data_IF_751526852983
#
_entry.id   IF_751526852983
#
_cell.length_a   1.000
_cell.length_b   1.000
_cell.length_c   1.000
_cell.angle_alpha   90.00
_cell.angle_beta   90.00
_cell.angle_gamma   90.00
#
_symmetry.space_group_name_H-M   'P 1'
#
loop_
_entity.id
_entity.type
_entity.pdbx_description
1 polymer ?
#
# COMPACT_ATOMS: atom_id res chain seq x y z
N UNK A 1 -1.36 5.09 27.40
CA UNK A 1 -1.70 4.04 27.11
C UNK A 1 -1.04 2.76 26.77
N UNK A 2 -0.49 1.75 27.30
CA UNK A 2 0.35 0.60 27.15
C UNK A 2 0.68 0.16 25.47
N UNK A 3 0.90 -0.50 25.13
CA UNK A 3 1.28 -0.74 23.98
C UNK A 3 0.45 -1.77 23.38
N UNK A 4 0.29 -2.78 24.53
CA UNK A 4 -0.90 -3.81 24.27
C UNK A 4 -2.54 -3.01 24.41
N UNK A 5 -2.60 -2.23 24.50
CA UNK A 5 -3.81 -1.55 24.51
C UNK A 5 -3.98 -1.17 23.18
N UNK A 6 -3.35 0.08 22.44
CA UNK A 6 -3.48 0.43 21.21
C UNK A 6 -3.88 -0.99 20.42
N UNK A 7 -2.98 -1.84 20.17
CA UNK A 7 -3.46 -3.11 19.35
C UNK A 7 -4.77 -3.56 19.54
N UNK A 8 -5.52 -3.34 20.16
CA UNK A 8 -7.38 -3.53 20.73
C UNK A 8 -8.18 -3.09 20.10
N UNK A 9 -7.56 -1.21 19.67
CA UNK A 9 -8.63 -0.88 18.23
C UNK A 9 -8.45 -0.83 16.62
N UNK A 10 -7.21 -1.24 16.51
CA UNK A 10 -6.67 -1.11 15.11
C UNK A 10 -7.30 -2.60 14.18
N UNK A 11 -7.83 -3.38 14.97
CA UNK A 11 -8.28 -4.47 13.70
C UNK A 11 -9.67 -4.77 13.16
N UNK A 12 -10.44 -3.24 12.90
CA UNK A 12 -11.52 -3.36 12.41
C UNK A 12 -11.16 -2.50 10.96
N UNK A 13 -11.22 -3.28 9.53
CA UNK A 13 -11.42 -2.80 8.59
C UNK A 13 -10.85 -3.37 7.41
N UNK A 14 -11.13 -4.49 7.01
CA UNK A 14 -10.90 -4.33 5.19
C UNK A 14 -12.15 -4.89 4.63
N UNK A 15 -12.62 -4.48 3.65
CA UNK A 15 -13.63 -5.05 2.69
C UNK A 15 -12.81 -5.89 1.77
N UNK A 16 -13.50 -7.45 2.06
CA UNK A 16 -12.62 -8.33 1.07
C UNK A 16 -14.19 -9.05 0.79
N UNK A 17 -15.56 -8.56 1.13
CA UNK A 17 -16.94 -9.21 1.44
C UNK A 17 -17.48 -8.39 0.42
N UNK A 18 -17.69 -7.68 -0.60
CA UNK A 18 -18.28 -6.76 -1.59
C UNK A 18 -18.91 -7.43 -2.86
N UNK A 19 -17.91 -8.35 -2.99
CA UNK A 19 -18.38 -9.32 -4.96
C UNK A 19 -18.58 -10.56 -4.95
N UNK A 20 -19.21 -11.16 -3.73
CA UNK A 20 -19.85 -12.34 -3.89
C UNK A 20 -20.75 -12.91 -3.22
N UNK A 21 -21.62 -11.91 -2.21
CA UNK A 21 -23.11 -12.01 -1.85
C UNK A 21 -24.36 -12.55 -2.56
N UNK A 22 -24.20 -12.61 -4.02
CA UNK A 22 -25.79 -12.78 -4.49
C UNK A 22 -25.60 -14.19 -5.36
N UNK A 23 -24.94 -14.18 -5.56
CA UNK A 23 -24.45 -16.31 -6.33
C UNK A 23 -25.15 -17.14 -5.18
N UNK A 24 -24.63 -17.06 -4.16
CA UNK A 24 -24.83 -18.24 -3.09
C UNK A 24 -26.31 -18.14 -2.30
N UNK A 25 -27.44 -17.45 -2.81
CA UNK A 25 -28.64 -17.31 -2.02
C UNK A 25 -29.65 -18.47 -2.49
N UNK A 26 -29.45 -18.78 -3.83
CA UNK A 26 -30.49 -20.18 -4.50
C UNK A 26 -30.27 -21.36 -4.98
N UNK A 27 -28.54 -21.76 -4.61
CA UNK A 27 -28.23 -22.84 -5.10
C UNK A 27 -28.49 -23.78 -4.19
N UNK A 28 -29.53 -25.10 -3.62
CA UNK A 28 -29.54 -26.19 -3.28
C UNK A 28 -28.27 -27.28 -3.73
N UNK A 29 -27.66 -27.89 -3.02
CA UNK A 29 -26.40 -28.94 -3.00
C UNK A 29 -26.04 -29.33 -4.47
N UNK A 30 -27.30 -29.57 -4.87
CA UNK A 30 -27.57 -30.12 -6.57
C UNK A 30 -26.84 -29.26 -7.69
N UNK A 31 -27.27 -27.67 -7.55
CA UNK A 31 -27.09 -26.57 -8.16
C UNK A 31 -25.48 -26.34 -8.83
N UNK A 32 -24.58 -26.69 -7.14
CA UNK A 32 -23.21 -26.74 -7.18
C UNK A 32 -22.45 -27.51 -7.76
N UNK A 33 -22.64 -28.16 -7.75
CA UNK A 33 -22.42 -29.66 -8.91
C UNK A 33 -22.50 -29.56 -10.87
N UNK A 34 -23.79 -28.97 -10.85
CA UNK A 34 -23.47 -28.19 -12.15
C UNK A 34 -23.04 -27.26 -12.49
N UNK A 35 -22.68 -26.07 -11.82
CA UNK A 35 -21.92 -24.91 -12.31
C UNK A 35 -20.45 -25.17 -12.31
N UNK A 36 -20.28 -26.22 -11.62
CA UNK A 36 -18.51 -26.59 -11.67
C UNK A 36 -18.27 -27.44 -12.82
N UNK A 37 -19.07 -27.89 -13.56
CA UNK A 37 -18.91 -28.88 -14.65
C UNK A 37 -19.45 -27.81 -15.95
N UNK A 38 -19.66 -26.24 -15.81
CA UNK A 38 -19.73 -25.80 -16.49
C UNK A 38 -19.29 -24.42 -17.35
N UNK A 39 -18.09 -24.40 -15.71
CA UNK A 39 -16.91 -23.68 -15.86
C UNK A 39 -16.35 -24.14 -17.40
N UNK A 40 -16.46 -23.69 -17.98
CA UNK A 40 -15.04 -23.34 -19.22
C UNK A 40 -13.91 -22.66 -18.31
N UNK A 41 -12.67 -24.08 -18.78
CA UNK A 41 -11.55 -23.51 -18.12
C UNK A 41 -11.19 -22.42 -18.61
N UNK A 42 -11.41 -20.89 -17.94
CA UNK A 42 -10.70 -19.92 -17.85
C UNK A 42 -9.02 -19.66 -17.45
N UNK A 43 -8.53 -20.20 -18.43
CA UNK A 43 -6.99 -20.61 -18.96
C UNK A 43 -6.28 -19.59 -18.24
N UNK A 44 -6.20 -19.97 -17.16
CA UNK A 44 -4.62 -19.70 -16.84
C UNK A 44 -3.72 -19.89 -17.54
N UNK A 45 -3.54 -19.36 -18.78
CA UNK A 45 -2.28 -19.50 -19.57
C UNK A 45 -1.27 -18.67 -18.74
N UNK A 46 -0.66 -19.58 -17.70
CA UNK A 46 0.43 -19.55 -17.52
C UNK A 46 1.73 -19.72 -18.51
N UNK A 47 1.53 -19.11 -19.43
CA UNK A 47 2.86 -18.65 -20.03
C UNK A 47 3.75 -18.16 -19.50
N UNK A 48 4.43 -18.42 -19.27
CA UNK A 48 5.68 -17.88 -18.43
C UNK A 48 5.95 -16.47 -18.81
N UNK A 49 5.30 -15.63 -17.76
CA UNK A 49 5.48 -14.37 -18.08
C UNK A 49 6.62 -13.85 -17.34
N UNK A 50 7.57 -13.94 -18.37
CA UNK A 50 9.11 -12.92 -18.21
C UNK A 50 8.60 -11.67 -19.61
N UNK A 51 7.80 -11.72 -19.97
CA UNK A 51 7.73 -10.59 -20.99
C UNK A 51 7.01 -9.23 -20.45
N UNK A 52 8.24 -8.89 -19.36
CA UNK A 52 7.87 -7.88 -18.38
C UNK A 52 6.55 -7.47 -18.00
N UNK A 53 5.16 -7.78 -18.06
CA UNK A 53 4.21 -7.40 -17.63
C UNK A 53 4.29 -8.28 -15.81
N UNK A 54 4.36 -7.55 -14.69
CA UNK A 54 4.60 -7.64 -13.94
C UNK A 54 3.33 -7.00 -13.05
N UNK A 55 2.86 -7.72 -12.44
CA UNK A 55 1.43 -7.37 -11.38
C UNK A 55 0.03 -6.55 -12.14
N UNK A 56 -0.91 -7.36 -11.36
CA UNK A 56 -2.30 -6.43 -11.50
C UNK A 56 -2.13 -5.92 -9.91
N UNK A 57 -2.24 -4.59 -9.63
CA UNK A 57 -2.86 -4.36 -7.89
C UNK A 57 -4.17 -5.18 -7.80
N UNK A 58 -3.79 -5.83 -6.30
CA UNK A 58 -5.36 -6.06 -5.74
C UNK A 58 -6.72 -5.48 -5.94
N UNK A 59 -7.04 -4.83 -6.83
CA UNK A 59 -8.17 -3.99 -7.26
C UNK A 59 -7.98 -4.07 -8.61
N UNK A 60 -7.14 -5.20 -9.50
CA UNK A 60 -7.49 -5.44 -10.74
C UNK A 60 -6.95 -4.42 -11.81
N UNK A 61 -6.87 -3.83 -11.23
CA UNK A 61 -5.92 -2.61 -12.31
C UNK A 61 -4.76 -2.99 -12.66
N UNK A 62 -4.54 -2.58 -13.99
CA UNK A 62 -2.89 -2.95 -14.75
C UNK A 62 -2.08 -2.27 -13.47
N UNK A 63 -1.23 -3.05 -12.78
CA UNK A 63 -0.41 -2.38 -12.14
C UNK A 63 0.54 -2.06 -13.21
N UNK A 64 1.18 -0.53 -13.14
CA UNK A 64 2.31 0.01 -14.13
C UNK A 64 3.77 -0.83 -13.33
N UNK A 65 3.65 -0.98 -12.07
CA UNK A 65 5.15 -1.31 -11.19
C UNK A 65 6.07 0.00 -11.30
N UNK A 66 5.47 0.94 -11.87
CA UNK A 66 6.51 1.84 -12.38
C UNK A 66 6.32 2.92 -11.03
N UNK A 67 7.14 3.28 -10.16
CA UNK A 67 7.70 4.54 -9.92
C UNK A 67 8.49 5.03 -11.64
N UNK A 68 7.73 6.43 -11.91
CA UNK A 68 7.76 7.04 -13.27
C UNK A 68 8.34 6.18 -14.61
N UNK A 69 7.32 5.38 -15.06
CA UNK A 69 7.89 4.91 -16.42
C UNK A 69 8.46 6.35 -17.60
N UNK A 70 10.13 6.17 -17.71
CA UNK A 70 10.11 6.72 -18.81
C UNK A 70 9.51 6.77 -19.82
N UNK A 71 9.07 7.58 -20.70
CA UNK A 71 7.84 7.75 -22.06
C UNK A 71 8.55 6.86 -22.75
N UNK A 72 9.84 6.65 -22.71
CA UNK A 72 10.85 5.39 -23.34
C UNK A 72 11.39 4.45 -22.46
N UNK A 73 11.07 3.54 -22.60
CA UNK A 73 11.53 2.38 -22.02
C UNK A 73 12.36 1.78 -23.43
N UNK A 74 13.01 2.15 -23.91
CA UNK A 74 14.66 1.85 -25.41
C UNK A 74 14.66 0.19 -24.59
N UNK A 75 13.53 -0.79 -25.19
CA UNK A 75 14.32 -2.26 -24.63
C UNK A 75 15.34 -2.04 -25.64
N UNK A 76 16.00 -1.46 -26.84
CA UNK A 76 17.15 -1.94 -27.09
C UNK A 76 18.49 -1.01 -26.35
N UNK A 77 18.23 0.24 -25.41
CA UNK A 77 19.24 0.94 -24.41
C UNK A 77 20.15 0.09 -23.65
N UNK A 78 21.21 -0.14 -23.53
CA UNK A 78 21.91 -1.38 -22.97
C UNK A 78 21.66 -0.70 -21.24
N UNK A 79 21.15 -1.58 -20.54
CA UNK A 79 20.79 -1.52 -19.14
C UNK A 79 21.84 -1.41 -18.06
N UNK A 80 22.05 0.03 -17.36
CA UNK A 80 23.35 -0.05 -16.87
C UNK A 80 23.59 -1.43 -15.91
N UNK A 81 24.56 -1.28 -15.93
CA UNK A 81 25.27 -3.37 -15.37
C UNK A 81 25.32 -2.75 -13.32
N UNK A 82 25.17 -3.39 -13.10
CA UNK A 82 24.91 -2.52 -11.58
C UNK A 82 26.48 -2.57 -10.90
N UNK A 83 26.96 -1.67 -10.79
CA UNK A 83 28.05 -1.97 -9.42
C UNK A 83 27.96 -2.26 -8.25
N UNK A 84 28.31 -3.49 -7.95
CA UNK A 84 28.59 -4.07 -7.06
C UNK A 84 29.60 -4.11 -6.14
N UNK A 85 29.30 -4.13 -4.94
CA UNK A 85 30.36 -4.37 -4.01
C UNK A 85 31.36 -5.27 -3.69
N UNK A 86 32.05 -5.79 -3.03
CA UNK A 86 32.34 -7.25 -2.82
C UNK A 86 31.93 -8.35 -2.29
N UNK A 87 30.69 -7.60 -1.31
CA UNK A 87 30.01 -8.30 -0.52
C UNK A 87 28.95 -8.74 -1.48
N UNK A 88 28.45 -7.66 -2.28
CA UNK A 88 27.04 -8.00 -2.81
C UNK A 88 27.45 -8.75 -4.63
N UNK A 89 28.38 -8.80 -4.61
CA UNK A 89 29.29 -9.63 -6.05
C UNK A 89 29.49 -11.30 -4.79
N UNK A 90 30.07 -11.08 -3.72
CA UNK A 90 29.94 -12.33 -3.29
C UNK A 90 28.73 -13.28 -2.91
N UNK A 91 27.53 -12.51 -2.34
CA UNK A 91 26.13 -13.09 -2.24
C UNK A 91 25.65 -13.31 -3.53
N UNK A 92 26.09 -13.10 -5.12
CA UNK A 92 25.70 -12.73 -6.55
C UNK A 92 26.14 -13.95 -6.93
N UNK A 93 27.58 -14.13 -6.47
CA UNK A 93 28.15 -15.43 -7.07
C UNK A 93 28.12 -17.01 -6.27
N UNK A 94 27.19 -16.84 -4.88
CA UNK A 94 26.26 -17.89 -4.19
C UNK A 94 27.26 -18.38 -2.78
N UNK A 95 28.12 -17.47 -2.35
CA UNK A 95 28.58 -17.40 -1.16
C UNK A 95 27.71 -17.53 -0.04
N UNK A 96 27.05 -16.96 -0.34
CA UNK A 96 25.50 -16.96 0.74
C UNK A 96 24.30 -18.19 0.47
N UNK A 97 24.93 -18.81 -0.29
CA UNK A 97 24.12 -20.18 -0.23
C UNK A 97 22.53 -19.97 -1.52
N UNK A 98 22.31 -21.07 -2.02
CA UNK A 98 21.43 -20.79 -3.57
C UNK A 98 20.29 -19.85 -3.02
N UNK A 99 19.56 -19.55 -2.18
CA UNK A 99 18.38 -18.79 -2.01
C UNK A 99 19.00 -17.47 -1.83
N UNK A 100 19.91 -16.98 -1.29
CA UNK A 100 20.57 -15.87 -0.92
C UNK A 100 20.74 -15.25 -2.65
N UNK A 101 21.47 -16.30 -3.12
CA UNK A 101 21.78 -15.90 -4.46
C UNK A 101 20.78 -15.79 -5.85
N UNK A 102 19.53 -16.02 -5.10
CA UNK A 102 18.33 -16.36 -6.00
C UNK A 102 18.11 -14.49 -5.50
N UNK A 103 17.55 -14.68 -4.75
CA UNK A 103 17.46 -13.11 -4.29
C UNK A 103 18.01 -11.96 -5.28
N UNK A 104 19.87 -12.46 -4.60
CA UNK A 104 20.36 -11.10 -4.96
C UNK A 104 20.23 -10.95 -6.76
N UNK A 105 20.50 -12.38 -7.61
CA UNK A 105 20.40 -12.27 -9.01
C UNK A 105 18.76 -11.15 -9.24
N UNK A 106 17.93 -12.14 -8.27
CA UNK A 106 16.59 -10.91 -8.66
C UNK A 106 16.35 -9.54 -8.60
N UNK A 107 17.34 -9.21 -7.46
CA UNK A 107 17.19 -7.59 -7.21
C UNK A 107 18.42 -6.61 -7.84
N UNK A 108 19.40 -7.36 -8.17
CA UNK A 108 20.28 -6.78 -9.39
C UNK A 108 19.35 -6.42 -10.56
N UNK A 109 18.56 -8.39 -11.24
CA UNK A 109 18.41 -7.79 -12.70
C UNK A 109 17.24 -6.73 -12.26
N UNK A 110 15.91 -6.96 -11.59
CA UNK A 110 15.02 -5.69 -10.84
C UNK A 110 15.60 -4.22 -11.14
N UNK A 111 16.80 -4.23 -10.49
CA UNK A 111 17.26 -2.93 -10.08
C UNK A 111 17.68 -2.37 -11.94
N UNK A 112 18.39 -3.16 -12.43
CA UNK A 112 19.20 -2.90 -13.55
C UNK A 112 18.33 -2.20 -14.55
N UNK A 113 16.75 -3.30 -14.90
CA UNK A 113 15.71 -3.12 -15.54
C UNK A 113 15.45 -1.49 -15.18
N UNK A 114 15.12 -0.91 -13.92
CA UNK A 114 14.95 -0.12 -14.15
C UNK A 114 15.89 1.37 -13.81
N UNK A 115 16.95 1.07 -13.95
CA UNK A 115 18.02 2.04 -14.48
C UNK A 115 18.95 2.29 -13.10
N UNK A 116 18.78 1.26 -12.44
CA UNK A 116 19.83 1.41 -10.81
C UNK A 116 20.90 1.07 -10.90
N UNK A 117 22.24 2.35 -10.68
CA UNK A 117 23.26 1.78 -10.97
C UNK A 117 24.24 1.34 -10.16
N UNK A 118 23.24 0.92 -8.58
CA UNK A 118 23.97 0.41 -7.07
C UNK A 118 23.07 0.45 -6.31
N UNK A 119 23.26 -0.69 -5.52
CA UNK A 119 21.95 -0.96 -4.26
C UNK A 119 22.75 -0.41 -3.41
N UNK A 120 21.86 -0.07 -2.46
CA UNK A 120 21.96 1.14 -0.94
C UNK A 120 21.36 0.09 -0.18
N UNK A 121 22.19 0.30 1.08
CA UNK A 121 21.64 -0.13 1.99
C UNK A 121 20.74 0.51 2.99
N UNK A 122 19.26 -0.48 3.87
CA UNK A 122 18.43 -0.04 4.48
C UNK A 122 18.56 0.08 5.59
N UNK A 123 17.83 1.44 6.22
CA UNK A 123 18.05 2.18 7.20
C UNK A 123 16.87 1.65 8.80
N UNK A 124 16.20 1.53 8.20
CA UNK A 124 14.88 1.23 9.19
C UNK A 124 13.89 0.21 8.94
N UNK A 125 13.24 -0.66 9.81
CA UNK A 125 12.72 -1.93 9.87
C UNK A 125 11.65 -2.07 8.66
N UNK A 126 11.53 -3.34 8.45
CA UNK A 126 10.73 -3.42 7.05
C UNK A 126 9.39 -3.75 7.35
N UNK A 127 8.55 -2.91 5.90
CA UNK A 127 6.72 -3.40 6.60
C UNK A 127 6.69 -4.02 4.94
N UNK A 128 5.56 -5.41 5.51
CA UNK A 128 4.82 -5.74 4.06
C UNK A 128 3.78 -5.87 3.62
N UNK A 129 3.18 -6.02 2.64
CA UNK A 129 1.66 -6.04 2.46
C UNK A 129 1.42 -6.97 1.97
N UNK A 130 1.41 -8.02 2.53
CA UNK A 130 1.09 -9.45 2.42
C UNK A 130 0.30 -9.99 3.94
N UNK A 131 -0.88 -10.28 4.22
CA UNK A 131 -1.20 -10.37 5.27
C UNK A 131 -2.22 -11.55 4.74
N UNK A 132 -2.83 -11.93 3.70
CA UNK A 132 -3.93 -12.32 3.42
C UNK A 132 -3.53 -14.05 2.62
N UNK A 133 -3.67 -15.06 3.23
CA UNK A 133 -3.42 -16.34 3.18
C UNK A 133 -4.43 -17.08 2.26
N UNK A 134 -4.49 -17.01 0.98
CA UNK A 134 -4.86 -17.12 -0.08
C UNK A 134 -4.12 -17.89 -0.89
N UNK A 135 -4.93 -18.88 -1.94
CA UNK A 135 -4.18 -19.75 -2.88
C UNK A 135 -3.20 -18.70 -3.32
N UNK A 136 -3.06 -17.72 -4.09
CA UNK A 136 -2.57 -17.12 -4.73
C UNK A 136 -1.31 -16.61 -4.25
N UNK A 137 -1.33 -16.56 -2.71
CA UNK A 137 0.61 -16.49 -2.43
C UNK A 137 1.12 -17.40 -2.05
N UNK A 138 0.59 -19.22 -2.58
CA UNK A 138 0.77 -20.12 -2.76
C UNK A 138 2.73 -19.90 -3.38
N UNK A 139 2.52 -19.45 -4.51
CA UNK A 139 4.33 -19.14 -5.19
C UNK A 139 5.09 -18.39 -3.92
N UNK A 140 4.37 -17.35 -3.65
CA UNK A 140 5.29 -16.83 -2.49
C UNK A 140 5.62 -16.82 -1.25
N UNK A 141 4.85 -18.57 -0.88
CA UNK A 141 4.84 -18.98 0.62
C UNK A 141 5.95 -20.29 0.27
N UNK A 142 6.23 -20.67 -1.14
CA UNK A 142 7.21 -21.44 -1.68
C UNK A 142 8.29 -20.68 -1.40
N UNK A 143 8.92 -20.02 -1.64
CA UNK A 143 9.81 -18.56 -1.71
C UNK A 143 10.46 -18.66 -0.70
N UNK A 144 9.38 -17.99 0.46
CA UNK A 144 10.05 -17.79 1.65
C UNK A 144 10.35 -18.79 2.41
N UNK A 145 9.50 -20.20 2.42
CA UNK A 145 9.99 -21.51 2.85
C UNK A 145 11.64 -21.61 2.65
N UNK A 146 11.63 -21.65 1.64
CA UNK A 146 13.36 -21.64 1.08
C UNK A 146 14.47 -21.06 1.80
N UNK A 147 13.97 -19.29 2.43
CA UNK A 147 14.74 -18.89 3.38
C UNK A 147 14.37 -19.23 4.37
N UNK A 148 13.76 -19.93 5.11
CA UNK A 148 13.00 -20.09 6.25
C UNK A 148 13.84 -21.01 6.50
N UNK A 149 13.67 -22.12 6.22
CA UNK A 149 14.27 -23.91 5.50
C UNK A 149 16.02 -23.76 6.04
N UNK A 150 16.71 -22.46 5.57
CA UNK A 150 17.59 -22.45 5.97
C UNK A 150 18.27 -20.83 7.35
N UNK A 151 17.10 -21.26 7.89
CA UNK A 151 17.08 -20.06 9.18
C UNK A 151 17.70 -18.96 9.18
N UNK A 152 17.22 -18.51 7.30
CA UNK A 152 17.44 -16.83 7.23
C UNK A 152 16.57 -16.01 7.43
N UNK A 153 16.73 -14.89 8.25
CA UNK A 153 15.57 -13.96 8.61
C UNK A 153 15.91 -12.65 7.96
N UNK A 154 14.63 -11.69 7.54
CA UNK A 154 15.00 -10.24 7.35
C UNK A 154 16.22 -9.84 8.63
N UNK A 155 16.81 -8.30 7.85
CA UNK A 155 17.92 -7.77 8.65
C UNK A 155 17.39 -7.01 9.73
N UNK A 156 16.27 -6.94 9.85
CA UNK A 156 15.26 -6.16 11.32
C UNK A 156 13.97 -6.94 11.40
N UNK A 157 13.99 -6.85 12.43
CA UNK A 157 12.05 -7.36 12.63
C UNK A 157 11.31 -6.32 11.66
N UNK A 158 10.60 -7.13 11.12
CA UNK A 158 9.33 -6.58 10.24
C UNK A 158 7.83 -6.73 10.46
N UNK A 159 6.83 -5.40 10.38
CA UNK A 159 5.45 -5.49 10.54
C UNK A 159 4.95 -5.66 9.16
N UNK A 160 3.53 -6.38 9.14
CA UNK A 160 2.70 -6.76 7.79
C UNK A 160 1.46 -6.11 7.93
N UNK A 161 0.64 -5.61 6.90
CA UNK A 161 -0.66 -5.75 6.96
C UNK A 161 -1.88 -6.09 7.74
N UNK A 162 -2.79 -5.74 8.05
CA UNK A 162 -3.51 -6.36 9.41
C UNK A 162 -4.32 -8.23 8.52
N UNK A 163 -4.31 -8.77 9.41
CA UNK A 163 -4.63 -9.63 8.82
C UNK A 163 -6.27 -9.72 8.55
N UNK A 164 -6.93 -10.70 7.84
CA UNK A 164 -8.17 -10.29 7.47
C UNK A 164 -9.29 -10.60 8.42
N UNK A 165 -9.00 -11.58 9.29
CA UNK A 165 -10.37 -11.74 10.43
C UNK A 165 -9.09 -11.86 12.03
N UNK A 166 -9.39 -11.24 12.98
CA UNK A 166 -9.40 -11.37 14.78
C UNK A 166 -9.87 -12.28 15.32
N UNK A 167 -9.92 -13.91 14.78
CA UNK A 167 -10.78 -15.04 15.60
C UNK A 167 -10.09 -15.33 17.14
N UNK A 168 -9.16 -14.26 17.81
CA UNK A 168 -9.15 -14.31 18.46
C UNK A 168 -10.12 -13.30 19.26
N UNK A 169 -10.36 -12.45 19.22
CA UNK A 169 -10.87 -11.38 19.67
C UNK A 169 -12.60 -11.39 19.14
N UNK A 170 -12.80 -11.97 17.65
CA UNK A 170 -14.05 -12.01 17.27
C UNK A 170 -14.73 -13.18 17.29
N UNK A 171 -15.66 -13.66 17.69
CA UNK A 171 -16.49 -14.54 17.51
C UNK A 171 -17.56 -14.25 16.22
N UNK A 172 -17.05 -14.80 14.83
CA UNK A 172 -18.29 -14.55 13.81
C UNK A 172 -19.11 -16.08 13.52
N UNK A 173 -19.18 -17.29 14.38
CA UNK A 173 -20.41 -17.96 14.77
C UNK A 173 -19.24 -19.19 13.72
N UNK A 174 -19.93 -20.19 13.65
CA UNK A 174 -19.32 -21.26 13.31
C UNK A 174 -19.33 -21.24 11.37
N UNK A 175 -20.74 -20.85 11.05
CA UNK A 175 -20.78 -20.74 9.77
C UNK A 175 -19.65 -19.72 9.31
N UNK A 176 -19.85 -18.70 9.36
CA UNK A 176 -18.69 -17.35 9.09
C UNK A 176 -17.39 -17.61 9.15
N UNK A 177 -16.64 -18.41 10.30
CA UNK A 177 -15.61 -18.97 11.04
C UNK A 177 -15.21 -19.49 9.28
N UNK A 178 -15.94 -20.48 9.06
CA UNK A 178 -15.87 -21.79 8.17
C UNK A 178 -15.51 -21.23 6.95
N UNK A 179 -16.58 -20.26 6.56
CA UNK A 179 -16.50 -19.82 5.16
C UNK A 179 -14.99 -18.85 5.11
N UNK A 180 -14.73 -17.86 6.49
CA UNK A 180 -13.48 -17.17 6.47
C UNK A 180 -12.30 -18.36 5.95
N UNK A 181 -12.14 -19.35 6.72
CA UNK A 181 -10.81 -20.02 7.31
C UNK A 181 -10.47 -21.03 5.79
N UNK A 182 -11.82 -21.44 5.06
CA UNK A 182 -11.90 -21.65 3.55
C UNK A 182 -11.00 -20.67 3.11
N UNK A 183 -11.73 -19.55 2.93
CA UNK A 183 -11.36 -18.56 1.95
C UNK A 183 -9.45 -18.46 2.32
N UNK A 184 -8.94 -17.88 3.33
CA UNK A 184 -7.87 -17.58 3.55
C UNK A 184 -7.22 -18.83 4.38
N UNK A 185 -7.47 -20.23 4.04
CA UNK A 185 -6.55 -21.24 4.06
C UNK A 185 -5.23 -21.50 4.39
N UNK A 186 -4.30 -20.61 3.81
CA UNK A 186 -3.02 -20.12 3.96
C UNK A 186 -2.30 -19.28 5.00
N UNK A 187 -3.65 -18.98 6.18
CA UNK A 187 -3.01 -17.89 6.95
C UNK A 187 -2.20 -18.16 7.98
N UNK A 188 -2.80 -20.04 8.04
CA UNK A 188 -1.63 -20.47 8.93
C UNK A 188 -0.12 -20.43 8.83
N UNK A 189 -0.28 -20.66 7.38
CA UNK A 189 1.40 -21.31 6.85
C UNK A 189 2.16 -20.01 6.67
N UNK A 190 1.23 -18.78 6.21
CA UNK A 190 2.04 -17.63 6.31
C UNK A 190 2.31 -16.76 7.62
N UNK A 191 1.59 -16.91 8.51
CA UNK A 191 1.88 -16.98 9.84
C UNK A 191 3.15 -17.18 10.25
N UNK A 192 3.22 -18.49 9.87
CA UNK A 192 4.52 -19.72 10.89
C UNK A 192 5.38 -18.98 10.19
N UNK A 193 5.45 -18.73 8.49
CA UNK A 193 6.67 -18.33 7.47
C UNK A 193 7.28 -17.48 7.97
N UNK A 194 6.49 -16.01 8.46
CA UNK A 194 6.47 -14.89 8.89
C UNK A 194 6.93 -14.71 10.00
N UNK A 195 6.81 -15.17 10.82
CA UNK A 195 7.62 -15.97 12.60
C UNK A 195 9.40 -16.60 11.99
N UNK A 196 9.11 -17.48 11.11
CA UNK A 196 10.73 -17.88 11.13
C UNK A 196 11.27 -16.86 10.32
N UNK A 197 11.00 -15.92 9.35
CA UNK A 197 11.61 -14.63 8.43
C UNK A 197 11.94 -13.65 9.59
N UNK A 198 11.41 -13.65 10.97
CA UNK A 198 11.51 -12.26 11.78
C UNK A 198 10.78 -11.19 12.20
N UNK A 199 9.12 -11.48 11.94
CA UNK A 199 8.45 -11.25 12.06
C UNK A 199 8.20 -10.61 13.24
N UNK A 200 7.78 -8.87 14.13
CA UNK A 200 7.71 -8.72 14.87
C UNK A 200 5.98 -9.10 15.37
N UNK A 201 6.24 -10.04 16.70
CA UNK A 201 5.09 -10.84 17.37
C UNK A 201 3.51 -9.21 17.58
N UNK A 202 3.16 -9.35 16.54
CA UNK A 202 1.76 -8.46 17.08
C UNK A 202 1.98 -6.73 15.94
N UNK A 203 2.44 -7.15 15.03
CA UNK A 203 3.15 -6.21 14.14
C UNK A 203 2.22 -6.12 12.75
N UNK A 204 0.47 -6.51 12.59
CA UNK A 204 -0.01 -6.70 11.92
C UNK A 204 -0.80 -5.41 12.03
N UNK A 205 -0.49 -4.17 11.09
CA UNK A 205 -0.84 -2.97 11.01
C UNK A 205 -0.50 -2.57 9.35
N UNK A 206 -1.46 -1.94 8.94
CA UNK A 206 -0.97 -1.10 7.72
C UNK A 206 -0.55 0.56 7.71
N UNK A 207 -0.67 0.91 8.83
CA UNK A 207 -0.60 1.98 9.85
C UNK A 207 1.28 2.02 10.38
N UNK A 208 1.75 1.16 9.82
CA UNK A 208 3.30 1.10 10.69
C UNK A 208 4.15 2.31 11.28
N UNK A 209 4.11 3.16 10.75
CA UNK A 209 4.95 4.77 11.35
C UNK A 209 3.31 5.26 12.27
N UNK A 210 2.54 4.33 12.85
CA UNK A 210 1.94 5.16 14.21
C UNK A 210 3.13 4.83 15.36
N UNK A 211 2.95 6.39 16.16
CA UNK A 211 3.64 6.00 17.39
C UNK A 211 3.62 4.79 18.36
N UNK A 212 2.45 4.37 18.33
CA UNK A 212 1.95 3.24 19.01
C UNK A 212 2.75 1.31 18.79
N UNK A 213 2.44 1.58 17.15
CA UNK A 213 3.71 0.14 16.45
C UNK A 213 4.90 0.56 16.73
N UNK A 214 5.77 1.94 16.31
CA UNK A 214 7.15 2.10 16.86
C UNK A 214 8.10 2.09 15.28
N UNK A 215 7.15 1.06 14.34
CA UNK A 215 8.23 1.26 13.15
C UNK A 215 8.03 2.66 12.30
N UNK A 216 8.89 3.89 13.38
CA UNK A 216 8.89 4.75 12.01
C UNK A 216 10.00 5.20 11.97
N UNK A 217 9.72 5.60 10.48
CA UNK A 217 11.67 6.29 10.05
C UNK A 217 11.67 7.19 10.12
N UNK A 218 13.15 8.04 9.49
CA UNK A 218 13.56 9.42 9.78
C UNK A 218 13.43 9.95 8.52
N UNK A 219 13.35 11.25 8.15
CA UNK A 219 13.69 12.14 7.03
C UNK A 219 15.17 10.91 6.09
N UNK A 220 14.99 11.35 4.81
CA UNK A 220 16.40 10.06 4.09
C UNK A 220 16.19 9.22 4.47
N UNK A 221 15.87 8.35 5.40
CA UNK A 221 15.98 6.73 5.55
C UNK A 221 15.44 6.37 4.43
N UNK A 222 16.38 5.30 3.85
CA UNK A 222 15.79 3.80 2.79
C UNK A 222 15.41 3.10 3.33
N UNK A 223 14.02 2.79 2.66
CA UNK A 223 13.31 1.41 2.88
C UNK A 223 13.02 0.66 2.35
N UNK A 224 12.56 -0.64 3.20
CA UNK A 224 11.75 -1.57 2.07
C UNK A 224 10.30 -1.99 2.50
N UNK A 225 9.92 -1.35 2.01
CA UNK A 225 7.98 -1.34 2.38
C UNK A 225 7.34 -1.38 1.48
N UNK A 226 6.54 -2.24 1.34
CA UNK A 226 5.36 -2.45 0.57
C UNK A 226 3.61 -1.80 1.38
N UNK A 227 3.26 -1.70 0.55
CA UNK A 227 1.64 -1.35 0.85
C UNK A 227 1.61 0.06 0.14
N UNK A 228 0.34 0.76 -0.74
CA UNK A 228 0.15 2.13 -0.91
C UNK A 228 -0.07 2.81 -0.42
N UNK A 229 -0.19 3.10 0.78
CA UNK A 229 -0.58 4.49 1.78
C UNK A 229 0.64 4.62 2.80
N UNK A 230 1.08 3.27 3.11
CA UNK A 230 2.68 3.31 4.01
C UNK A 230 3.78 3.71 3.33
N UNK A 231 3.64 3.37 1.76
CA UNK A 231 4.97 3.40 0.90
C UNK A 231 4.40 5.55 1.37
N UNK A 232 3.15 5.97 0.68
CA UNK A 232 2.85 6.89 0.27
C UNK A 232 3.17 8.24 1.42
N UNK A 233 2.92 7.96 2.44
CA UNK A 233 2.98 8.35 3.66
C UNK A 233 4.36 8.40 3.95
N UNK A 234 5.19 7.56 3.99
CA UNK A 234 6.73 7.54 4.44
C UNK A 234 7.28 8.24 3.55
N UNK A 235 6.65 8.09 1.94
CA UNK A 235 7.64 9.96 1.06
C UNK A 235 7.20 10.95 1.37
N UNK A 236 6.09 10.73 1.72
CA UNK A 236 5.60 12.32 1.64
C UNK A 236 5.87 13.10 2.97
N UNK A 237 4.87 12.23 3.73
CA UNK A 237 4.61 13.08 5.32
C UNK A 237 5.89 12.74 6.38
N UNK A 238 7.08 11.74 6.09
CA UNK A 238 7.84 11.37 7.04
C UNK A 238 9.37 12.05 5.77
N UNK A 239 9.31 11.88 4.75
CA UNK A 239 10.03 12.32 3.51
C UNK A 239 11.07 10.77 4.01
N UNK A 240 10.68 9.90 4.04
CA UNK A 240 11.86 8.43 3.61
C UNK A 240 11.45 8.53 2.30
N UNK A 241 12.33 6.85 1.81
CA UNK A 241 12.66 6.96 0.61
C UNK A 241 12.22 5.70 0.46
N UNK A 242 11.24 5.42 -0.08
CA UNK A 242 11.09 3.91 -0.58
C UNK A 242 10.08 3.91 -2.36
N UNK A 243 10.58 3.03 -2.88
CA UNK A 243 9.84 2.52 -4.24
C UNK A 243 8.49 1.78 -3.95
N UNK A 244 7.50 2.11 -5.21
CA UNK A 244 6.12 1.52 -4.92
C UNK A 244 6.69 0.02 -5.54
N UNK A 245 7.36 -0.91 -5.01
CA UNK A 245 7.87 -2.23 -4.98
C UNK A 245 6.71 -3.12 -4.81
N UNK A 246 6.78 -4.69 -5.40
CA UNK A 246 6.09 -5.60 -5.16
C UNK A 246 6.43 -6.22 -3.43
N UNK A 247 5.19 -6.43 -2.98
CA UNK A 247 5.65 -7.49 -1.76
C UNK A 247 6.64 -8.58 -1.91
N UNK A 248 7.02 -9.59 -2.94
CA UNK A 248 7.98 -10.03 -3.22
C UNK A 248 9.11 -9.60 -3.56
N UNK A 249 9.23 -8.42 -3.87
CA UNK A 249 10.48 -7.36 -3.83
C UNK A 249 10.94 -7.18 -3.13
N UNK A 250 9.98 -6.74 -1.87
CA UNK A 250 10.44 -5.85 -0.58
C UNK A 250 10.75 -6.87 0.39
N UNK A 251 10.26 -8.40 0.49
CA UNK A 251 10.62 -9.30 1.08
C UNK A 251 12.14 -9.64 0.81
N UNK A 252 12.41 -9.72 -0.43
CA UNK A 252 14.13 -10.13 -0.96
C UNK A 252 14.69 -9.07 -0.26
N UNK A 253 14.42 -7.68 -0.79
CA UNK A 253 15.52 -6.57 -0.09
C UNK A 253 15.43 -6.31 1.02
N UNK A 254 14.32 -6.80 1.79
CA UNK A 254 13.98 -7.40 3.57
C UNK A 254 15.03 -8.40 4.15
N UNK A 255 15.25 -9.25 2.80
CA UNK A 255 16.33 -10.53 3.22
C UNK A 255 17.42 -10.20 2.97
N UNK A 256 17.98 -9.07 1.98
CA UNK A 256 19.14 -8.69 1.70
C UNK A 256 19.44 -8.04 2.42
N UNK A 257 18.81 -6.75 3.02
CA UNK A 257 19.37 -6.06 3.29
C UNK A 257 19.63 -4.62 2.36
N UNK A 258 19.09 -4.72 1.33
CA UNK A 258 19.62 -3.96 0.13
C UNK A 258 18.65 -4.06 -0.79
N UNK A 259 18.70 -2.43 -1.50
CA UNK A 259 17.73 -2.45 -2.18
C UNK A 259 17.99 -1.57 -3.18
N UNK A 260 17.93 -1.40 -4.66
CA UNK A 260 18.41 -0.86 -5.98
C UNK A 260 17.71 0.73 -5.93
N UNK A 261 18.89 1.47 -6.13
CA UNK A 261 18.70 2.81 -5.70
C UNK A 261 18.38 3.41 -7.13
N UNK A 262 17.03 3.74 -7.28
CA UNK A 262 16.27 4.10 -8.40
C UNK A 262 15.01 4.89 -7.99
N UNK A 263 13.89 5.64 -9.10
CA UNK A 263 12.96 6.22 -8.88
C UNK A 263 12.71 6.87 -7.44
N UNK A 264 11.78 6.42 -6.53
CA UNK A 264 11.63 7.37 -5.67
C UNK A 264 12.90 7.55 -4.09
N UNK A 265 13.58 6.61 -4.78
CA UNK A 265 15.33 6.24 -4.01
C UNK A 265 15.81 7.81 -4.00
N UNK A 266 15.64 8.06 -5.16
CA UNK A 266 17.21 9.28 -5.54
C UNK A 266 16.08 10.20 -5.52
N UNK A 267 17.17 11.80 -5.85
CA UNK A 267 16.56 12.90 -6.08
C UNK A 267 15.85 13.59 -7.17
N UNK A 268 16.25 12.54 -7.92
CA UNK A 268 15.70 13.00 -9.67
C UNK A 268 14.40 12.61 -9.71
N UNK A 269 14.29 10.96 -9.39
CA UNK A 269 13.07 10.25 -9.36
C UNK A 269 11.81 10.70 -8.63
N UNK A 270 11.86 11.81 -7.03
CA UNK A 270 11.39 12.77 -6.18
C UNK A 270 11.02 14.11 -6.69
N UNK A 271 11.49 14.63 -8.29
CA UNK A 271 10.89 15.72 -8.89
C UNK A 271 9.37 16.14 -9.24
N UNK A 272 8.69 16.79 -8.92
CA UNK A 272 7.25 16.80 -9.10
C UNK A 272 7.07 17.39 -10.83
N UNK A 273 6.02 16.31 -11.37
CA UNK A 273 5.90 16.33 -12.78
C UNK A 273 4.81 17.11 -12.95
N UNK A 274 3.83 17.48 -11.71
CA UNK A 274 2.78 18.15 -12.04
C UNK A 274 2.71 19.39 -10.58
N UNK A 275 1.88 20.59 -11.11
CA UNK A 275 1.98 21.40 -10.34
C UNK A 275 0.19 21.44 -9.54
N UNK A 276 -0.68 20.86 -8.66
CA UNK A 276 -1.50 20.99 -8.15
C UNK A 276 -2.09 21.80 -7.19
N UNK A 277 -3.18 22.95 -8.12
CA UNK A 277 -3.40 24.27 -7.46
C UNK A 277 -4.42 24.16 -7.09
N UNK A 278 -4.98 24.51 -5.89
CA UNK A 278 -5.73 23.81 -4.81
C UNK A 278 -6.38 25.02 -4.14
N UNK A 279 -6.97 25.85 -5.14
CA UNK A 279 -7.91 26.83 -5.19
C UNK A 279 -9.30 27.24 -4.87
N UNK A 280 -10.14 28.37 -4.41
CA UNK A 280 -11.02 29.17 -3.50
C UNK A 280 -11.82 28.10 -2.97
N UNK A 281 -11.27 27.36 -2.23
CA UNK A 281 -11.91 26.43 -0.96
C UNK A 281 -12.47 27.27 -0.08
N UNK A 282 -13.61 27.13 0.33
CA UNK A 282 -14.23 27.49 1.61
C UNK A 282 -14.10 27.26 2.93
N UNK A 283 -13.24 25.62 2.88
CA UNK A 283 -12.72 25.34 4.31
C UNK A 283 -11.92 24.17 3.64
N UNK A 284 -10.95 23.31 4.63
CA UNK A 284 -10.02 22.78 4.06
C UNK A 284 -10.84 21.24 3.64
N UNK A 285 -10.58 21.03 2.29
CA UNK A 285 -11.61 19.78 1.43
C UNK A 285 -11.14 18.62 2.17
N UNK A 286 -11.72 17.66 1.92
CA UNK A 286 -11.82 16.26 2.50
C UNK A 286 -10.29 15.67 1.59
N UNK A 287 -9.73 14.93 2.54
CA UNK A 287 -7.90 14.72 1.67
C UNK A 287 -8.29 13.45 0.89
N UNK A 288 -9.19 12.54 0.91
CA UNK A 288 -9.72 11.55 -0.07
C UNK A 288 -9.91 11.99 -1.34
N UNK A 289 -11.23 13.40 -1.59
CA UNK A 289 -11.41 14.28 -2.71
C UNK A 289 -10.75 14.71 -3.58
N UNK A 290 -9.62 15.37 -2.81
CA UNK A 290 -8.31 15.84 -3.49
C UNK A 290 -7.50 14.65 -3.77
N UNK A 291 -7.28 13.98 -2.56
CA UNK A 291 -6.34 12.44 -3.29
C UNK A 291 -6.95 11.86 -4.65
N UNK A 292 -7.97 11.74 -4.78
CA UNK A 292 -8.81 11.20 -5.70
C UNK A 292 -8.94 11.76 -7.23
N UNK A 293 -9.11 13.18 -6.78
CA UNK A 293 -8.72 13.71 -8.03
C UNK A 293 -7.45 14.17 -8.49
N UNK A 294 -6.46 14.25 -7.99
CA UNK A 294 -5.37 14.22 -8.13
C UNK A 294 -4.66 12.53 -8.96
N UNK A 295 -5.28 11.43 -8.22
CA UNK A 295 -4.72 10.34 -8.47
C UNK A 295 -5.40 9.79 -9.86
N UNK A 296 -6.57 10.15 -9.97
CA UNK A 296 -7.60 10.23 -11.65
C UNK A 296 -6.83 10.53 -12.26
N UNK A 297 -5.90 12.43 -11.97
CA UNK A 297 -5.47 12.98 -13.24
C UNK A 297 -3.90 12.33 -13.72
N UNK A 298 -3.37 12.04 -12.53
CA UNK A 298 -1.45 12.07 -12.74
C UNK A 298 -1.04 10.56 -13.00
N UNK A 299 -1.86 9.69 -12.76
CA UNK A 299 -1.87 8.45 -12.46
C UNK A 299 -1.04 7.79 -11.13
N UNK A 300 0.75 8.27 -11.88
CA UNK A 300 1.71 7.38 -11.41
C UNK A 300 2.89 8.89 -11.32
N UNK A 301 2.42 9.85 -11.97
CA UNK A 301 3.63 10.90 -11.48
C UNK A 301 3.88 11.96 -10.39
N UNK A 302 4.75 12.34 -9.73
CA UNK A 302 4.67 13.00 -8.83
C UNK A 302 4.49 14.59 -8.46
N UNK A 303 3.14 14.54 -7.89
CA UNK A 303 2.72 15.79 -7.77
C UNK A 303 2.95 17.35 -6.29
N UNK A 304 3.51 17.95 -6.52
CA UNK A 304 3.54 19.43 -6.11
C UNK A 304 2.39 20.08 -5.79
N UNK A 305 1.55 19.82 -4.77
CA UNK A 305 0.28 20.64 -4.17
C UNK A 305 0.37 22.26 -3.51
N UNK A 306 -0.14 23.02 -4.30
CA UNK A 306 -0.27 24.25 -3.61
C UNK A 306 -1.59 24.74 -2.87
N UNK A 307 -1.72 25.69 -2.01
CA UNK A 307 -2.67 26.78 -1.77
C UNK A 307 -3.34 25.56 -0.63
N UNK A 308 -2.65 24.69 0.01
CA UNK A 308 -4.19 23.87 1.68
C UNK A 308 -3.03 24.09 2.36
N UNK A 309 -1.86 24.85 2.48
CA UNK A 309 -0.81 24.66 3.60
C UNK A 309 -1.11 25.76 4.67
N UNK A 310 -1.68 26.45 4.86
CA UNK A 310 -2.32 27.14 6.09
C UNK A 310 -3.41 26.62 6.61
N UNK A 311 -4.41 26.08 5.89
CA UNK A 311 -5.39 25.17 5.99
C UNK A 311 -4.93 23.78 6.87
N UNK A 312 -4.14 23.11 6.90
CA UNK A 312 -3.47 21.90 6.90
C UNK A 312 -2.50 22.00 8.00
N UNK A 313 -2.14 23.12 8.02
CA UNK A 313 -1.03 23.42 9.10
C UNK A 313 -1.86 24.31 10.71
N UNK A 314 -3.12 24.30 10.29
CA UNK A 314 -3.87 24.70 11.22
C UNK A 314 -4.40 23.78 12.00
N UNK A 315 -4.55 22.32 11.63
CA UNK A 315 -5.05 21.15 12.17
C UNK A 315 -3.83 20.86 13.12
N UNK A 316 -4.26 20.38 14.21
CA UNK A 316 -3.84 19.53 15.46
C UNK A 316 -3.08 18.37 14.75
N UNK A 317 -1.91 18.47 15.39
CA UNK A 317 -0.76 17.29 14.71
C UNK A 317 -0.90 15.64 14.65
N UNK A 318 -2.37 15.58 15.72
CA UNK A 318 -3.05 14.15 15.71
C UNK A 318 -3.78 14.14 14.16
N UNK A 319 -4.58 15.21 13.91
CA UNK A 319 -5.55 15.05 13.03
C UNK A 319 -5.09 15.52 11.46
N UNK A 320 -3.78 16.45 11.68
CA UNK A 320 -3.17 16.54 10.01
C UNK A 320 -2.29 14.90 9.59
N UNK A 321 -1.88 14.14 10.89
CA UNK A 321 -1.48 12.95 10.56
C UNK A 321 -1.99 12.34 9.70
N UNK A 322 -3.63 12.10 9.94
CA UNK A 322 -4.72 11.12 9.52
C UNK A 322 -4.77 12.10 8.10
N UNK A 323 -4.94 13.57 8.18
CA UNK A 323 -4.76 14.20 6.69
C UNK A 323 -3.94 13.51 5.90
N UNK A 324 -2.90 13.89 6.45
CA UNK A 324 -1.71 13.82 4.85
C UNK A 324 -1.73 11.88 4.65
N UNK A 325 -2.15 11.11 5.53
CA UNK A 325 -2.64 9.96 5.28
C UNK A 325 -3.42 9.32 4.35
N UNK A 326 -4.44 10.03 4.67
CA UNK A 326 -5.69 9.70 3.60
C UNK A 326 -6.03 10.12 2.17
N UNK A 327 -4.89 11.33 2.55
CA UNK A 327 -4.40 12.53 1.17
C UNK A 327 -3.60 11.43 -0.06
N UNK A 328 -2.61 10.88 1.16
CA UNK A 328 -1.68 9.88 0.13
C UNK A 328 -2.39 8.61 -0.01
N UNK A 329 -2.88 7.95 0.40
CA UNK A 329 -3.70 6.56 0.11
C UNK A 329 -4.85 7.15 -0.57
N UNK A 330 -5.50 7.77 -0.72
CA UNK A 330 -6.47 8.31 -2.06
C UNK A 330 -5.57 8.68 -3.37
N UNK A 331 -4.49 9.14 -3.60
CA UNK A 331 -3.76 9.89 -4.52
C UNK A 331 -2.88 8.02 -5.23
N UNK A 332 -3.00 7.28 -4.15
CA UNK A 332 -2.12 5.95 -4.65
C UNK A 332 -3.00 5.14 -4.65
N UNK A 333 -4.43 5.24 -4.25
CA UNK A 333 -5.72 3.59 -4.54
C UNK A 333 -6.16 4.13 -6.21
N UNK A 334 -6.62 5.48 -6.20
CA UNK A 334 -6.61 5.99 -7.58
C UNK A 334 -6.35 6.32 -8.47
N UNK A 335 -4.95 6.17 -8.38
CA UNK A 335 -3.53 6.25 -9.30
C UNK A 335 -2.51 4.91 -8.78
N UNK A 336 -1.33 5.28 -8.67
CA UNK A 336 -0.47 4.76 -8.23
C UNK A 336 0.75 5.54 -7.73
N UNK A 337 0.53 6.83 -7.65
CA UNK A 337 1.41 7.83 -6.83
C UNK A 337 1.68 7.58 -5.75
N UNK A 338 3.00 7.26 -5.48
CA UNK A 338 3.87 6.75 -4.51
C UNK A 338 4.55 7.66 -3.59
N UNK A 339 4.78 8.91 -3.87
CA UNK A 339 4.91 10.44 -3.14
C UNK A 339 4.09 11.46 -3.69
N UNK A 340 4.09 12.10 -2.92
CA UNK A 340 3.52 13.81 -2.99
C UNK A 340 4.12 14.79 -2.10
N UNK A 341 4.55 16.15 -2.97
CA UNK A 341 4.67 17.31 -1.92
C UNK A 341 3.67 18.28 -1.63
N UNK A 342 3.91 18.61 -0.37
CA UNK A 342 2.68 19.91 0.06
C UNK A 342 3.43 21.45 0.24
N UNK A 343 3.33 22.02 -0.13
CA UNK A 343 4.22 23.41 -0.33
C UNK A 343 3.58 23.54 1.33
N UNK A 344 4.72 24.12 2.05
CA UNK A 344 4.83 24.81 3.14
C UNK A 344 4.63 23.48 4.36
N UNK A 345 4.30 22.34 3.95
CA UNK A 345 3.51 20.87 4.78
C UNK A 345 4.70 19.63 4.76
N UNK A 346 5.21 19.33 3.50
CA UNK A 346 6.05 18.03 3.72
C UNK A 346 7.22 18.70 3.97
N UNK A 347 7.98 17.32 4.38
CA UNK A 347 9.16 17.91 4.70
C UNK A 347 10.48 18.37 3.50
N UNK A 348 10.29 17.76 2.68
CA UNK A 348 11.07 18.06 1.52
C UNK A 348 10.20 19.42 0.81
N UNK A 349 9.25 19.64 0.63
CA UNK A 349 8.15 20.69 0.07
C UNK A 349 9.02 21.91 1.19
N UNK A 350 9.14 21.93 2.65
CA UNK A 350 9.56 23.21 3.09
C UNK A 350 11.39 23.53 2.98
N UNK A 351 11.78 22.84 2.91
CA UNK A 351 12.67 22.56 2.43
C UNK A 351 13.37 22.87 1.67
N UNK A 352 13.17 22.35 0.10
CA UNK A 352 13.48 22.73 -1.20
C UNK A 352 12.13 23.63 -1.41
N UNK A 353 11.07 24.13 -1.48
CA UNK A 353 9.87 24.68 -2.09
C UNK A 353 9.46 24.20 -3.13
N UNK A 354 9.36 24.97 -4.01
CA UNK A 354 9.33 24.94 -5.68
C UNK A 354 10.11 24.45 -6.17
N UNK A 355 11.73 24.14 -6.00
CA UNK A 355 12.74 23.60 -6.66
C UNK A 355 12.64 22.10 -6.87
N UNK A 356 11.39 21.41 -6.59
CA UNK A 356 11.26 20.51 -6.24
C UNK A 356 10.28 20.14 -7.79
N UNK A 357 9.90 21.30 -8.57
CA UNK A 357 8.97 20.55 -9.69
C UNK A 357 9.88 21.15 -10.37
N UNK A 358 9.76 19.57 -11.67
CA UNK A 358 10.15 19.28 -12.94
C UNK A 358 10.50 20.65 -13.79
N UNK A 359 11.45 20.76 -14.60
CA UNK A 359 11.44 22.32 -15.58
C UNK A 359 10.25 22.36 -16.64
N UNK A 360 9.58 20.92 -17.15
CA UNK A 360 8.77 20.65 -17.98
C UNK A 360 7.05 20.62 -16.96
N UNK A 361 6.94 20.71 -15.76
CA UNK A 361 5.97 20.20 -14.97
C UNK A 361 4.81 20.52 -16.05
N UNK A 362 3.40 20.11 -15.62
CA UNK A 362 2.08 20.00 -16.35
C UNK A 362 1.58 20.84 -14.99
N UNK A 363 0.07 21.64 -15.14
CA UNK A 363 -0.41 22.00 -14.07
C UNK A 363 -2.06 21.61 -14.29
N UNK A 364 -2.71 21.10 -12.91
CA UNK A 364 -4.19 20.57 -12.74
C UNK A 364 -4.31 21.67 -11.40
N UNK A 365 -5.43 22.42 -11.79
CA UNK A 365 -6.41 23.21 -10.87
C UNK A 365 -7.20 22.40 -9.76
N UNK A 366 -7.28 22.48 -9.35
CA UNK A 366 -8.75 21.97 -8.38
C UNK A 366 -9.40 23.03 -7.44
N UNK A 367 -10.52 23.14 -7.81
CA UNK A 367 -11.87 24.19 -7.25
C UNK A 367 -12.36 23.10 -6.81
N UNK A 368 -13.72 24.00 -6.39
CA UNK A 368 -14.97 23.31 -5.73
C UNK A 368 -15.75 22.62 -7.21
N UNK A 369 -15.71 23.26 -8.03
CA UNK A 369 -16.23 22.66 -9.07
C UNK A 369 -15.53 20.64 -9.72
N UNK A 370 -14.08 21.30 -9.71
CA UNK A 370 -13.45 20.11 -10.07
C UNK A 370 -14.05 18.79 -9.00
N UNK A 371 -13.49 19.37 -7.86
CA UNK A 371 -14.31 18.34 -6.84
C UNK A 371 -15.39 17.86 -6.85
N UNK A 372 -16.62 18.87 -7.11
CA UNK A 372 -17.69 18.15 -7.39
C UNK A 372 -17.65 16.94 -9.11
N UNK A 373 -17.20 17.55 -9.86
CA UNK A 373 -17.28 16.69 -11.28
C UNK A 373 -16.93 15.34 -10.77
N UNK A 374 -15.52 15.37 -9.97
CA UNK A 374 -14.90 13.83 -9.48
C UNK A 374 -15.81 12.82 -9.16
N UNK A 375 -16.71 14.03 -7.53
CA UNK A 375 -17.92 12.99 -6.81
C UNK A 375 -18.50 12.35 -7.87
N UNK A 376 -19.31 13.32 -8.88
CA UNK A 376 -20.51 12.69 -9.23
C UNK A 376 -20.22 12.11 -10.46
N UNK A 377 -19.12 11.67 -10.63
CA UNK A 377 -18.00 10.92 -12.06
C UNK A 377 -17.49 9.41 -10.48
N UNK A 378 -17.75 9.50 -9.70
CA UNK A 378 -17.17 8.34 -9.08
C UNK A 378 -17.66 7.01 -8.92
N UNK A 379 -17.12 5.81 -9.15
CA UNK A 379 -18.31 4.72 -9.72
C UNK A 379 -18.70 4.33 -8.47
N UNK A 380 -19.93 3.85 -8.83
CA UNK A 380 -20.56 3.08 -7.64
C UNK A 380 -20.78 1.73 -7.99
N UNK A 381 -20.13 1.20 -7.19
CA UNK A 381 -19.47 -0.49 -7.15
C UNK A 381 -20.78 -1.51 -7.06
N UNK A 382 -21.88 -1.05 -6.27
CA UNK A 382 -23.14 -1.52 -6.17
C UNK A 382 -23.49 -1.95 -7.42
N UNK A 383 -24.56 -3.56 -7.53
CA UNK A 383 -25.20 -3.69 -8.61
C UNK A 383 -26.61 -2.32 -8.84
N UNK A 384 -26.99 -2.01 -10.16
CA UNK A 384 -27.64 -1.00 -10.53
C UNK A 384 -28.76 -0.66 -9.45
N UNK A 385 -29.40 -2.31 -9.06
CA UNK A 385 -30.95 -2.54 -8.50
C UNK A 385 -30.72 -2.16 -7.17
N UNK A 386 -29.46 -2.04 -6.61
CA UNK A 386 -28.97 -1.85 -5.35
C UNK A 386 -28.67 -0.32 -4.54
N UNK A 387 -28.46 0.12 -6.14
CA UNK A 387 -27.41 1.99 -5.94
C UNK A 387 -28.89 3.19 -5.04
N UNK A 388 -30.15 2.68 -5.64
CA UNK A 388 -30.69 3.04 -4.37
C UNK A 388 -31.35 3.04 -3.31
N UNK A 389 -30.73 1.93 -2.65
CA UNK A 389 -31.01 1.55 -0.95
C UNK A 389 -30.01 1.93 -0.10
N UNK A 390 -30.74 2.11 1.05
CA UNK A 390 -30.05 2.89 2.28
C UNK A 390 -29.00 1.73 2.43
N UNK A 391 -27.81 2.12 2.83
CA UNK A 391 -27.15 1.21 3.34
C UNK A 391 -27.09 0.53 4.94
N UNK A 392 -27.07 -0.70 4.68
CA UNK A 392 -26.89 -1.16 6.36
C UNK A 392 -26.00 -1.21 7.25
N UNK A 393 -24.76 -0.84 6.22
CA UNK A 393 -23.56 -1.22 7.29
C UNK A 393 -22.53 0.04 6.38
N UNK A 394 -21.96 0.62 6.90
CA UNK A 394 -20.67 1.53 6.91
C UNK A 394 -19.26 0.57 7.35
N UNK A 395 -18.30 0.78 6.54
CA UNK A 395 -17.08 0.55 7.49
C UNK A 395 -16.00 1.33 7.22
N UNK A 396 -15.30 1.80 8.86
CA UNK A 396 -13.90 3.15 8.55
C UNK A 396 -13.11 2.68 8.84
N UNK A 397 -12.25 3.13 8.54
CA UNK A 397 -10.59 2.98 8.70
C UNK A 397 -10.19 1.62 7.87
N UNK A 398 -9.77 2.03 6.76
CA UNK A 398 -9.18 2.10 5.19
C UNK A 398 -8.82 2.93 4.45
N UNK A 399 -7.19 3.00 5.16
CA UNK A 399 -6.18 2.61 5.81
C UNK A 399 -6.53 2.76 7.32
N UNK A 400 -6.20 1.69 8.40
CA UNK A 400 -6.71 2.52 9.50
C UNK A 400 -6.58 3.55 10.08
N UNK A 401 -8.03 3.87 10.82
CA UNK A 401 -7.79 5.03 11.52
C UNK A 401 -6.62 5.68 12.28
N UNK A 402 -5.81 6.63 12.36
CA UNK A 402 -5.15 6.89 13.53
C UNK A 402 -6.47 6.96 14.40
N UNK A 403 -5.46 7.50 15.53
CA UNK A 403 -6.07 7.41 17.11
C UNK A 403 -6.38 8.73 17.07
N UNK A 404 -6.73 10.16 15.95
CA UNK A 404 -7.12 11.17 16.32
C UNK A 404 -8.81 11.04 15.28
N UNK A 405 -8.02 10.19 13.95
CA UNK A 405 -9.77 9.76 13.43
C UNK A 405 -10.20 8.97 14.22
N UNK A 406 -10.39 8.23 15.04
CA UNK A 406 -10.92 7.33 16.27
C UNK A 406 -11.51 7.98 16.78
N UNK A 407 -11.33 9.02 17.90
CA UNK A 407 -11.53 9.83 18.15
C UNK A 407 -12.84 10.69 17.52
N UNK A 408 -12.35 11.34 16.68
CA UNK A 408 -13.57 11.83 15.55
C UNK A 408 -14.50 11.78 14.66
N UNK A 409 -14.42 10.29 14.55
CA UNK A 409 -15.54 9.21 14.36
C UNK A 409 -16.35 8.82 15.19
N UNK A 410 -15.67 8.17 16.43
CA UNK A 410 -16.45 8.09 17.83
C UNK A 410 -17.03 9.15 18.62
N UNK A 411 -16.81 10.16 18.66
CA UNK A 411 -17.36 11.25 18.89
C UNK A 411 -18.82 11.69 18.16
N UNK A 412 -18.28 11.75 16.61
CA UNK A 412 -19.57 12.01 15.72
C UNK A 412 -20.64 10.56 16.10
N UNK A 413 -20.20 9.28 15.76
CA UNK A 413 -21.32 8.95 16.56
C UNK A 413 -21.87 8.62 17.58
N UNK A 414 -21.36 8.81 18.61
CA UNK A 414 -22.06 9.62 19.89
C UNK A 414 -23.21 10.39 19.85
N UNK A 415 -22.63 11.12 19.17
CA UNK A 415 -23.70 12.88 19.25
C UNK A 415 -24.70 12.42 17.90
N UNK A 416 -24.40 12.27 17.08
CA UNK A 416 -25.62 11.77 16.09
C UNK A 416 -26.44 10.88 16.68
N UNK A 417 -25.96 9.38 17.19
CA UNK A 417 -26.86 8.53 18.35
C UNK A 417 -27.35 9.51 18.83
N UNK A 418 -26.91 10.31 20.15
CA UNK A 418 -27.97 11.35 20.79
C UNK A 418 -28.94 11.98 20.30
N UNK A 419 -28.56 12.77 19.31
CA UNK A 419 -29.45 13.17 18.50
C UNK A 419 -30.69 12.47 18.10
N UNK A 420 -30.73 11.55 17.68
CA UNK A 420 -31.27 10.41 17.41
C UNK A 420 -32.34 9.70 18.81
N UNK A 421 -31.73 9.80 19.79
CA UNK A 421 -32.20 9.38 20.87
C UNK A 421 -32.05 8.25 21.14
N UNK A 422 -30.83 7.89 20.79
CA UNK A 422 -30.42 6.06 20.83
C UNK A 422 -29.63 6.40 22.21
N UNK A 423 -29.41 4.89 22.63
CA UNK A 423 -28.57 4.96 23.76
C UNK A 423 -27.24 4.90 23.07
N UNK A 424 -26.41 5.97 23.67
CA UNK A 424 -24.42 6.36 23.56
C UNK A 424 -23.90 5.24 24.58
#
# INVERSE_FOLDING_TARGET
>A
MKRRDFHKLVVAGWGALVLFPSLAWSATEKAASAVAGKLRPLGFRTKNNLDGNMGTDPMWNMSTQTCARPATVNVDHPQPKMVLTSEEQAILDGEKGPAMQKAMKTIVAYGELFGANRLVDLDHAPHIAMSWGTDVVVPFLEIYQQFADQGIKTYAPFTSDPKPFDFERLDPGPQKRKITLNAYRQDARLTALYEKLGMDKGGWTCVCYAPEVGNIPKQGDRLSWSESSAINYANSAIGARTNRNTMGIDMLTALLGKAPDFGLMTDEGRKAKWLIEVKDMPRLPHPEMVGSAIGLKIIEDVPYIVGMDEMVNALPEKDRIGYLKDLGAATASNGAVGLYHMEGVTPEARQQGRKLLADDYQTYTIDWSELKRVYDAYPIRWPEELQNHTPQRVFIGCPVNSKGQLEYYGQKIIDELGKAGKKT
#
